data_IF_217773598229
#
_entry.id   IF_217773598229
#
_cell.length_a   1.000
_cell.length_b   1.000
_cell.length_c   1.000
_cell.angle_alpha   90.00
_cell.angle_beta   90.00
_cell.angle_gamma   90.00
#
_symmetry.space_group_name_H-M   'P 1'
#
loop_
_entity.id
_entity.type
_entity.pdbx_description
1 polymer ?
#
# COMPACT_ATOMS: atom_id res chain seq x y z
N UNK A 1 10.76 23.42 63.80
CA UNK A 1 11.99 23.37 63.16
C UNK A 1 11.24 21.79 62.42
N UNK A 2 11.35 21.46 61.00
CA UNK A 2 11.39 22.30 60.09
C UNK A 2 10.82 21.61 58.91
N UNK A 3 9.73 21.63 57.94
CA UNK A 3 9.34 21.62 57.22
C UNK A 3 10.14 21.68 56.05
N UNK A 4 10.25 20.02 55.17
CA UNK A 4 10.93 20.06 54.50
C UNK A 4 10.47 20.39 52.81
N UNK A 5 10.44 21.48 52.85
CA UNK A 5 9.40 21.95 51.00
C UNK A 5 10.28 21.05 50.33
N UNK A 6 9.30 20.28 49.34
CA UNK A 6 9.91 19.80 48.74
C UNK A 6 10.09 20.11 47.34
N UNK A 7 11.19 21.52 46.86
CA UNK A 7 10.83 22.20 46.20
C UNK A 7 11.05 21.53 44.33
N UNK A 8 9.47 21.16 43.74
CA UNK A 8 9.39 21.08 42.54
C UNK A 8 10.18 21.53 41.71
N UNK A 9 11.24 21.06 41.15
CA UNK A 9 12.14 21.98 40.00
C UNK A 9 11.23 22.94 39.20
N UNK A 10 11.23 24.33 39.33
CA UNK A 10 10.46 25.49 38.62
C UNK A 10 11.23 25.96 37.48
N UNK A 11 11.26 25.14 35.63
CA UNK A 11 11.73 25.28 34.42
C UNK A 11 12.01 26.88 34.31
N UNK A 12 12.95 27.43 34.84
CA UNK A 12 13.45 29.21 34.85
C UNK A 12 13.59 29.71 33.63
N UNK A 13 12.98 29.04 32.42
CA UNK A 13 13.77 29.26 31.23
C UNK A 13 12.34 28.55 30.32
N UNK A 14 11.70 29.37 29.20
CA UNK A 14 10.74 28.74 28.51
C UNK A 14 11.24 27.15 27.73
N UNK A 15 12.07 26.59 27.95
CA UNK A 15 12.68 25.54 27.28
C UNK A 15 12.33 24.29 27.65
N UNK A 16 11.84 23.20 26.57
CA UNK A 16 10.98 21.92 27.37
C UNK A 16 12.11 20.85 28.64
N UNK A 17 11.54 20.60 29.31
CA UNK A 17 12.42 19.83 30.29
C UNK A 17 13.29 18.75 29.12
N UNK A 18 14.67 18.00 29.73
CA UNK A 18 15.07 17.25 28.89
C UNK A 18 14.20 15.77 29.12
N UNK A 19 13.12 15.56 30.14
CA UNK A 19 11.77 14.83 30.03
C UNK A 19 10.74 14.93 28.90
N UNK A 20 11.10 15.84 29.04
CA UNK A 20 9.87 16.36 27.97
C UNK A 20 10.54 16.38 26.23
N UNK A 21 11.69 16.48 26.10
CA UNK A 21 12.55 15.92 24.98
C UNK A 21 12.50 14.95 24.44
N UNK A 22 12.88 14.08 25.53
CA UNK A 22 13.44 12.55 25.33
C UNK A 22 11.39 12.10 24.94
N UNK A 23 10.79 12.63 25.36
CA UNK A 23 9.31 11.76 25.73
C UNK A 23 8.86 12.26 23.94
N UNK A 24 9.39 13.34 23.24
CA UNK A 24 8.78 13.77 22.15
C UNK A 24 9.87 13.30 21.02
N UNK A 25 10.83 12.97 21.74
CA UNK A 25 11.72 12.06 20.42
C UNK A 25 11.26 10.57 20.39
N UNK A 26 10.62 9.64 21.61
CA UNK A 26 10.32 8.15 21.51
C UNK A 26 9.00 8.70 21.07
N UNK A 27 8.37 9.26 21.15
CA UNK A 27 7.40 9.18 20.46
C UNK A 27 7.33 9.45 18.84
N UNK A 28 8.32 10.10 18.22
CA UNK A 28 8.66 10.44 16.98
C UNK A 28 8.96 9.33 16.63
N UNK A 29 9.91 8.71 17.02
CA UNK A 29 10.57 7.20 16.73
C UNK A 29 9.84 6.08 16.63
N UNK A 30 8.77 6.05 17.15
CA UNK A 30 7.56 4.87 17.18
C UNK A 30 6.49 5.67 16.47
N UNK A 31 6.31 6.51 16.15
CA UNK A 31 5.93 7.33 14.59
C UNK A 31 6.48 6.71 13.25
N UNK A 32 7.80 7.22 12.98
CA UNK A 32 8.37 6.52 12.14
C UNK A 32 8.77 5.08 11.61
N UNK A 33 8.68 4.32 13.14
CA UNK A 33 8.34 2.53 12.81
C UNK A 33 7.26 2.21 12.53
N UNK A 34 6.12 2.84 13.25
CA UNK A 34 4.68 2.61 12.42
C UNK A 34 5.11 2.88 11.13
N UNK A 35 4.89 4.29 10.65
CA UNK A 35 4.60 4.25 9.36
C UNK A 35 6.15 3.21 8.56
N UNK A 36 7.13 2.91 8.82
CA UNK A 36 7.72 2.25 8.40
C UNK A 36 7.09 1.04 8.26
N UNK A 37 6.18 0.22 8.99
CA UNK A 37 5.97 -1.05 8.58
C UNK A 37 4.94 -0.94 8.15
N UNK A 38 3.68 0.05 8.27
CA UNK A 38 2.24 0.24 7.25
C UNK A 38 2.65 0.19 5.99
N UNK A 39 3.90 1.04 5.31
CA UNK A 39 4.54 1.19 4.03
C UNK A 39 4.47 -0.42 3.42
N UNK A 40 5.73 -0.98 4.37
CA UNK A 40 6.46 -2.44 4.16
C UNK A 40 4.98 -3.40 3.59
N UNK A 41 4.37 -3.23 4.63
CA UNK A 41 3.22 -4.22 4.20
C UNK A 41 2.15 -3.82 3.41
N UNK A 42 1.85 -2.22 3.25
CA UNK A 42 0.88 -1.62 1.42
C UNK A 42 2.23 -2.50 0.44
N UNK A 43 3.48 -2.16 0.25
CA UNK A 43 4.21 -2.93 -0.78
C UNK A 43 4.13 -4.44 -1.04
N UNK A 44 4.29 -4.78 0.33
CA UNK A 44 4.16 -6.50 0.24
C UNK A 44 2.89 -7.05 -0.31
N UNK A 45 1.68 -6.57 0.23
CA UNK A 45 0.47 -6.50 -0.45
C UNK A 45 -0.06 -5.87 -1.47
N UNK A 46 0.65 -5.19 -2.24
CA UNK A 46 0.11 -4.96 -3.81
C UNK A 46 1.64 -5.64 -4.78
N UNK A 47 2.34 -6.05 -4.00
CA UNK A 47 3.32 -7.06 -4.90
C UNK A 47 2.26 -8.53 -4.98
N UNK A 48 2.15 -8.82 -4.31
CA UNK A 48 1.35 -10.43 -4.25
C UNK A 48 -0.17 -10.06 -5.19
N UNK A 49 -0.75 -8.98 -5.04
CA UNK A 49 -1.56 -9.03 -6.30
C UNK A 49 -1.40 -8.60 -7.55
N UNK A 50 -0.11 -7.86 -7.61
CA UNK A 50 0.61 -7.85 -9.07
C UNK A 50 0.84 -9.20 -9.77
N UNK A 51 1.73 -10.26 -8.82
CA UNK A 51 1.70 -11.44 -8.91
C UNK A 51 1.36 -12.24 -8.85
N UNK A 52 -0.92 -12.11 -8.88
CA UNK A 52 -1.47 -12.53 -8.51
C UNK A 52 -2.21 -12.31 -9.97
N UNK A 53 -2.21 -11.25 -10.52
CA UNK A 53 -2.75 -10.85 -12.09
C UNK A 53 -2.16 -11.21 -13.08
N UNK A 54 -0.75 -11.36 -12.69
CA UNK A 54 0.27 -12.10 -13.81
C UNK A 54 0.43 -13.51 -13.87
N UNK A 55 -0.30 -14.30 -12.58
CA UNK A 55 -0.98 -15.95 -12.40
C UNK A 55 -1.90 -16.11 -13.44
N UNK A 56 -2.92 -14.98 -13.24
CA UNK A 56 -4.40 -15.29 -13.85
C UNK A 56 -4.13 -14.71 -15.62
N UNK A 57 -2.94 -13.57 -15.93
CA UNK A 57 -2.81 -13.42 -17.40
C UNK A 57 -2.43 -14.90 -18.48
N UNK A 58 -0.99 -15.47 -17.59
CA UNK A 58 -0.73 -16.44 -17.85
C UNK A 58 -2.02 -17.55 -18.26
N UNK A 59 -2.59 -18.24 -17.04
CA UNK A 59 -3.61 -18.51 -17.31
C UNK A 59 -4.48 -18.38 -18.76
N UNK A 60 -5.01 -17.49 -18.54
CA UNK A 60 -5.59 -17.25 -19.93
C UNK A 60 -4.86 -17.54 -21.37
N UNK A 61 -3.46 -17.00 -21.30
CA UNK A 61 -2.45 -17.16 -22.36
C UNK A 61 -2.80 -18.75 -22.71
N UNK A 62 -2.99 -19.48 -21.91
CA UNK A 62 -3.00 -21.31 -22.37
C UNK A 62 -4.16 -21.35 -22.41
N UNK A 63 -5.11 -21.02 -22.09
CA UNK A 63 -6.64 -21.35 -22.27
C UNK A 63 -6.84 -20.72 -23.83
N UNK A 64 -6.21 -19.48 -24.24
CA UNK A 64 -6.45 -18.92 -25.48
C UNK A 64 -5.55 -20.43 -26.47
N UNK A 65 -4.21 -20.37 -25.94
CA UNK A 65 -4.00 -21.77 -27.12
C UNK A 65 -4.45 -22.73 -27.27
N UNK A 66 -4.91 -22.70 -26.50
CA UNK A 66 -5.87 -24.41 -26.38
C UNK A 66 -6.77 -24.09 -27.10
N UNK A 67 -7.79 -22.78 -27.40
CA UNK A 67 -8.99 -23.16 -27.94
C UNK A 67 -8.05 -22.98 -29.50
N UNK A 68 -6.86 -22.63 -29.61
CA UNK A 68 -6.72 -22.02 -30.81
C UNK A 68 -5.85 -23.46 -31.67
N UNK A 69 -5.24 -24.14 -30.83
CA UNK A 69 -5.06 -25.44 -31.39
C UNK A 69 -6.53 -26.18 -31.83
N UNK A 70 -7.83 -25.94 -31.31
CA UNK A 70 -8.96 -26.93 -31.34
C UNK A 70 -10.20 -26.11 -32.63
N UNK A 71 -9.34 -24.82 -32.90
CA UNK A 71 -10.27 -24.04 -34.06
C UNK A 71 -9.74 -24.43 -35.47
N UNK A 72 -11.36 -24.89 -36.00
CA UNK A 72 -11.31 -25.41 -37.33
C UNK A 72 -11.68 -24.39 -38.65
N UNK A 73 -11.69 -23.19 -38.25
CA UNK A 73 -11.98 -21.83 -39.56
C UNK A 73 -10.93 -21.07 -38.61
N UNK A 74 -11.06 -20.40 -40.07
CA UNK A 74 -10.27 -18.73 -39.62
C UNK A 74 -11.36 -17.74 -38.92
N UNK A 75 -12.81 -17.95 -38.95
CA UNK A 75 -13.57 -17.39 -38.37
C UNK A 75 -13.62 -17.55 -36.58
N UNK A 76 -13.59 -18.94 -36.13
CA UNK A 76 -12.72 -19.76 -35.14
C UNK A 76 -11.63 -19.52 -34.55
N UNK A 77 -10.87 -18.45 -35.12
CA UNK A 77 -9.65 -17.71 -35.08
C UNK A 77 -9.76 -16.31 -34.62
N UNK A 78 -10.19 -15.85 -35.29
CA UNK A 78 -10.97 -14.47 -35.18
C UNK A 78 -11.71 -14.11 -33.91
N UNK A 79 -12.74 -14.94 -33.63
CA UNK A 79 -13.57 -15.01 -32.37
C UNK A 79 -12.78 -15.01 -31.70
N UNK A 80 -11.91 -15.90 -30.83
CA UNK A 80 -10.82 -16.15 -30.10
C UNK A 80 -10.32 -15.05 -29.45
N UNK A 81 -9.30 -14.32 -30.63
CA UNK A 81 -8.44 -13.26 -30.48
C UNK A 81 -9.48 -12.20 -30.06
N UNK A 82 -10.57 -11.70 -30.35
CA UNK A 82 -11.39 -10.84 -29.97
C UNK A 82 -11.75 -11.14 -28.81
N UNK A 83 -12.00 -12.28 -28.25
CA UNK A 83 -12.55 -12.49 -26.50
C UNK A 83 -11.08 -12.63 -25.85
N UNK A 84 -10.40 -12.93 -26.09
CA UNK A 84 -8.55 -12.76 -25.83
C UNK A 84 -8.38 -11.24 -25.61
N UNK A 85 -8.62 -10.50 -26.50
CA UNK A 85 -8.28 -8.77 -25.99
C UNK A 85 -9.13 -8.13 -25.36
N UNK A 86 -10.24 -8.92 -25.82
CA UNK A 86 -11.79 -7.95 -25.05
C UNK A 86 -11.45 -7.90 -22.98
N UNK A 87 -11.39 -9.26 -23.37
CA UNK A 87 -10.88 -9.94 -21.81
C UNK A 87 -9.40 -9.17 -21.17
N UNK A 88 -8.51 -8.80 -21.89
CA UNK A 88 -7.25 -8.64 -21.43
C UNK A 88 -7.65 -6.97 -21.31
N UNK A 89 -7.88 -6.17 -21.75
CA UNK A 89 -8.55 -4.76 -21.46
C UNK A 89 -9.48 -4.83 -20.13
N UNK A 90 -10.52 -5.41 -20.23
CA UNK A 90 -11.37 -5.68 -19.13
C UNK A 90 -10.38 -6.19 -17.76
N UNK A 91 -9.66 -7.08 -17.80
CA UNK A 91 -8.65 -7.55 -16.53
C UNK A 91 -7.94 -6.30 -16.10
N UNK A 92 -7.18 -5.77 -17.14
CA UNK A 92 -5.89 -4.61 -17.29
C UNK A 92 -7.14 -3.65 -16.37
N UNK A 93 -7.84 -2.99 -16.65
CA UNK A 93 -8.99 -1.76 -16.48
C UNK A 93 -9.18 -1.84 -14.79
N UNK A 94 -9.77 -3.60 -14.72
CA UNK A 94 -10.11 -3.62 -13.52
C UNK A 94 -9.21 -3.98 -12.44
N UNK A 95 -7.66 -4.10 -12.57
CA UNK A 95 -6.60 -3.72 -12.40
C UNK A 95 -5.88 -3.05 -11.74
N UNK A 96 -5.84 -1.91 -12.54
CA UNK A 96 -5.57 -1.07 -11.91
C UNK A 96 -6.19 -0.06 -11.09
N UNK A 97 -7.59 -0.55 -11.25
CA UNK A 97 -8.41 0.65 -10.18
C UNK A 97 -8.18 -0.08 -9.08
N UNK A 98 -8.17 -1.58 -9.04
CA UNK A 98 -7.83 -2.10 -7.48
C UNK A 98 -6.44 -1.83 -7.00
N UNK A 99 -5.45 -1.52 -8.03
CA UNK A 99 -4.14 -1.02 -7.05
C UNK A 99 -4.47 0.54 -6.82
N UNK A 100 -4.86 1.11 -7.26
CA UNK A 100 -5.21 3.02 -7.03
C UNK A 100 -6.30 2.48 -5.65
N UNK A 101 -7.00 1.63 -5.45
CA UNK A 101 -7.79 1.50 -4.55
C UNK A 101 -6.65 0.88 -3.20
N UNK A 102 -5.95 -0.35 -3.61
CA UNK A 102 -5.10 -0.86 -2.69
C UNK A 102 -4.21 0.70 -2.18
N UNK A 103 -3.36 1.48 -2.92
CA UNK A 103 -2.63 2.72 -2.79
C UNK A 103 -3.12 3.49 -1.78
N UNK A 104 -4.56 4.20 -2.35
CA UNK A 104 -5.62 4.85 -1.22
C UNK A 104 -5.68 4.58 0.03
N UNK A 105 -5.56 3.21 0.43
CA UNK A 105 -6.25 3.17 1.56
C UNK A 105 -4.56 2.71 2.06
N UNK A 106 -3.61 2.35 1.74
CA UNK A 106 -2.26 2.30 2.07
C UNK A 106 -1.68 3.47 2.95
N UNK A 107 -2.49 4.66 2.31
CA UNK A 107 -1.73 6.30 2.46
C UNK A 107 -3.09 6.64 3.49
N UNK A 108 -3.91 6.07 3.44
CA UNK A 108 -4.73 6.34 4.74
C UNK A 108 -4.68 5.86 6.10
N UNK A 109 -3.44 4.62 5.95
CA UNK A 109 -3.05 4.31 7.07
C UNK A 109 -2.12 4.69 7.45
N UNK A 110 -1.21 6.23 6.98
CA UNK A 110 0.11 6.24 7.13
C UNK A 110 -0.60 7.42 8.21
N UNK A 111 0.27 7.35 9.54
CA UNK A 111 -0.70 9.08 10.67
C UNK A 111 0.41 9.96 10.03
N UNK A 112 -0.48 11.08 9.50
CA UNK A 112 0.25 12.18 9.13
C UNK A 112 -0.35 12.57 7.60
N UNK A 113 -0.87 11.63 6.77
CA UNK A 113 -1.18 11.66 5.38
C UNK A 113 -1.80 13.23 4.97
N UNK A 114 -1.94 14.30 5.98
CA UNK A 114 -3.03 15.13 6.05
C UNK A 114 -1.26 16.38 5.70
N UNK A 115 -0.40 15.89 6.03
CA UNK A 115 0.69 16.78 6.26
C UNK A 115 1.77 17.26 4.42
N UNK A 116 1.00 15.92 4.08
CA UNK A 116 1.75 16.00 2.35
C UNK A 116 0.51 17.52 1.67
N UNK A 117 1.33 18.69 1.16
CA UNK A 117 0.89 19.33 0.56
C UNK A 117 0.20 18.71 -0.56
N UNK A 118 -0.61 19.17 -1.49
CA UNK A 118 -1.21 19.28 -3.24
C UNK A 118 -0.20 19.18 -4.01
#
# INVERSE_FOLDING_TARGET
MTEKTTAKPQNFFGMPSLDALKDVHSAGSTTYAAIGTAWAEALSDMGAEVLGFVAERVKEDVQTQHQLMHAKSLQDIHHIQNEFVQKALDQYSAETGKLVEMSQSAMAKIPGAKLMPD
#
